data_IF_902942687172
#
_entry.id   IF_902942687172
#
_cell.length_a   1.000
_cell.length_b   1.000
_cell.length_c   1.000
_cell.angle_alpha   90.00
_cell.angle_beta   90.00
_cell.angle_gamma   90.00
#
_symmetry.space_group_name_H-M   'P 1'
#
loop_
_entity.id
_entity.type
_entity.pdbx_description
1 polymer ?
#
# COMPACT_ATOMS: atom_id res chain seq x y z
N UNK A 1 -33.64 -31.29 9.88
CA UNK A 1 -33.61 -29.83 11.33
C UNK A 1 -32.12 -29.79 10.33
N UNK A 2 -32.05 -28.55 10.05
CA UNK A 2 -31.06 -27.69 9.27
C UNK A 2 -30.22 -27.13 10.54
N UNK A 3 -28.93 -26.88 9.91
CA UNK A 3 -27.78 -26.26 10.40
C UNK A 3 -27.92 -24.88 10.92
N UNK A 4 -29.03 -23.97 10.62
CA UNK A 4 -29.24 -23.12 10.90
C UNK A 4 -29.86 -22.38 12.31
N UNK A 5 -30.93 -23.67 12.90
CA UNK A 5 -31.28 -23.68 14.12
C UNK A 5 -30.01 -23.64 15.07
N UNK A 6 -29.10 -24.73 14.82
CA UNK A 6 -28.11 -24.51 16.03
C UNK A 6 -27.53 -23.55 16.30
N UNK A 7 -27.05 -22.55 14.89
CA UNK A 7 -26.46 -21.32 15.37
C UNK A 7 -27.60 -20.22 15.55
N UNK A 8 -28.77 -20.33 15.58
CA UNK A 8 -29.54 -19.38 16.15
C UNK A 8 -29.73 -19.77 17.68
N UNK A 9 -30.29 -20.83 17.90
CA UNK A 9 -29.65 -21.42 19.23
C UNK A 9 -28.72 -21.15 20.00
N UNK A 10 -27.31 -21.23 19.25
CA UNK A 10 -25.84 -20.70 20.14
C UNK A 10 -26.12 -18.87 20.22
N UNK A 11 -26.33 -18.42 19.34
CA UNK A 11 -26.07 -16.63 19.23
C UNK A 11 -27.32 -16.51 20.08
N UNK A 12 -28.60 -16.90 20.47
CA UNK A 12 -29.66 -16.28 20.85
C UNK A 12 -29.20 -16.82 22.86
N UNK A 13 -28.65 -17.79 22.73
CA UNK A 13 -27.70 -18.74 24.10
C UNK A 13 -26.84 -17.55 24.96
N UNK A 14 -25.83 -16.88 23.22
CA UNK A 14 -24.97 -15.92 24.04
C UNK A 14 -25.23 -15.06 24.59
N UNK A 15 -26.30 -14.10 23.88
CA UNK A 15 -26.53 -12.85 23.42
C UNK A 15 -27.58 -12.94 24.87
N UNK A 16 -28.54 -13.91 25.39
CA UNK A 16 -28.88 -14.01 26.57
C UNK A 16 -28.14 -14.06 28.03
N UNK A 17 -27.25 -14.87 27.79
CA UNK A 17 -26.16 -15.06 28.89
C UNK A 17 -25.26 -13.05 29.11
N UNK A 18 -25.19 -12.52 27.99
CA UNK A 18 -24.19 -11.28 27.51
C UNK A 18 -25.34 -10.12 28.32
N UNK A 19 -26.49 -10.05 27.76
CA UNK A 19 -27.64 -9.49 28.46
C UNK A 19 -27.51 -9.53 29.89
N UNK A 20 -28.18 -10.73 30.57
CA UNK A 20 -28.11 -10.95 32.06
C UNK A 20 -27.21 -10.38 32.65
N UNK A 21 -25.30 -10.89 32.47
CA UNK A 21 -24.05 -9.91 32.54
C UNK A 21 -23.84 -8.42 32.79
N UNK A 22 -24.29 -7.62 31.84
CA UNK A 22 -24.27 -6.95 31.22
C UNK A 22 -25.45 -6.02 32.51
N UNK A 23 -26.57 -6.79 32.73
CA UNK A 23 -27.90 -6.17 33.87
C UNK A 23 -26.86 -6.28 35.25
N UNK A 24 -26.21 -7.27 35.29
CA UNK A 24 -25.91 -8.26 37.03
C UNK A 24 -24.12 -6.84 36.80
N UNK A 25 -23.71 -6.50 36.15
CA UNK A 25 -22.29 -5.91 35.73
C UNK A 25 -23.23 -4.22 36.46
N UNK A 26 -23.94 -3.86 35.55
CA UNK A 26 -24.37 -2.48 35.83
C UNK A 26 -25.24 -2.35 37.47
N UNK A 27 -25.84 -2.85 37.56
CA UNK A 27 -26.14 -2.83 39.36
C UNK A 27 -24.85 -2.91 39.68
N UNK A 28 -23.92 -3.78 40.08
CA UNK A 28 -23.05 -3.42 40.58
C UNK A 28 -21.92 -2.53 40.47
N UNK A 29 -22.16 -1.53 39.57
CA UNK A 29 -20.91 -0.73 38.67
C UNK A 29 -21.82 0.81 38.98
N UNK A 30 -23.14 0.88 39.60
CA UNK A 30 -24.11 1.68 40.02
C UNK A 30 -23.59 1.92 41.33
N UNK A 31 -23.19 0.83 42.28
CA UNK A 31 -22.67 1.08 43.54
C UNK A 31 -21.13 2.04 43.73
N UNK A 32 -20.48 1.41 43.06
CA UNK A 32 -18.48 1.66 43.09
C UNK A 32 -18.53 2.85 42.23
N UNK A 33 -19.11 3.41 41.69
CA UNK A 33 -18.72 4.58 40.86
C UNK A 33 -18.19 5.47 41.93
N UNK A 34 -18.69 5.95 43.72
CA UNK A 34 -18.85 6.78 44.36
C UNK A 34 -17.44 7.10 45.29
N UNK A 35 -16.52 5.82 45.45
CA UNK A 35 -15.07 6.12 46.27
C UNK A 35 -14.38 4.75 45.86
N UNK A 36 -13.73 5.75 44.46
CA UNK A 36 -12.47 5.37 44.29
C UNK A 36 -11.12 5.72 44.61
N UNK A 37 -10.40 5.02 45.67
CA UNK A 37 -9.22 5.11 46.48
C UNK A 37 -8.98 3.78 47.33
N UNK A 38 -10.28 2.98 48.14
CA UNK A 38 -9.57 2.25 48.59
C UNK A 38 -10.57 0.40 48.42
N UNK A 39 -10.56 0.31 47.24
CA UNK A 39 -10.95 -0.81 46.58
C UNK A 39 -10.00 -1.48 45.79
N UNK A 40 -8.34 -1.07 45.53
CA UNK A 40 -7.65 -1.64 44.54
C UNK A 40 -6.90 -3.08 45.48
N UNK A 41 -7.25 -2.85 47.21
CA UNK A 41 -6.46 -4.61 47.62
C UNK A 41 -7.90 -4.94 47.97
N UNK A 42 -8.90 -4.89 47.82
CA UNK A 42 -9.90 -5.96 48.04
C UNK A 42 -10.27 -7.03 47.34
N UNK A 43 -10.36 -6.18 46.21
CA UNK A 43 -10.51 -7.45 44.47
C UNK A 43 -9.25 -8.88 44.59
N UNK A 44 -7.83 -8.21 44.91
CA UNK A 44 -6.77 -9.51 44.61
C UNK A 44 -7.66 -11.26 45.48
N UNK A 45 -8.24 -10.81 46.72
CA UNK A 45 -8.57 -12.08 47.49
C UNK A 45 -9.96 -12.79 47.28
N UNK A 46 -10.83 -11.87 46.50
CA UNK A 46 -12.05 -13.01 46.08
C UNK A 46 -11.64 -13.95 45.06
N UNK A 47 -10.43 -13.15 43.84
CA UNK A 47 -10.10 -14.01 42.67
C UNK A 47 -9.50 -15.48 42.73
N UNK A 48 -8.87 -15.77 44.13
CA UNK A 48 -8.00 -16.85 44.50
C UNK A 48 -8.86 -18.31 44.14
N UNK A 49 -10.04 -18.12 44.11
CA UNK A 49 -10.88 -19.64 43.91
C UNK A 49 -11.93 -19.75 42.55
N UNK A 50 -11.41 -18.46 41.73
CA UNK A 50 -12.41 -18.61 40.18
C UNK A 50 -11.62 -19.89 39.54
N UNK A 51 -11.83 -20.65 38.76
CA UNK A 51 -10.89 -21.84 37.93
C UNK A 51 -11.59 -21.14 36.44
N UNK A 52 -10.10 -20.68 36.14
CA UNK A 52 -9.80 -20.05 34.82
C UNK A 52 -9.62 -20.68 33.61
N UNK A 53 -9.58 -21.86 33.71
CA UNK A 53 -8.89 -23.31 32.93
C UNK A 53 -9.36 -22.89 31.67
N UNK A 54 -10.63 -22.05 31.30
CA UNK A 54 -10.91 -21.45 29.81
C UNK A 54 -10.40 -20.62 28.98
N UNK A 55 -10.00 -19.68 30.19
CA UNK A 55 -9.20 -18.06 29.60
C UNK A 55 -7.94 -18.96 28.79
N UNK A 56 -7.52 -19.90 29.78
CA UNK A 56 -6.08 -20.51 29.39
C UNK A 56 -6.04 -21.12 27.56
N UNK A 57 -7.29 -21.48 27.24
CA UNK A 57 -7.38 -21.97 26.18
C UNK A 57 -7.84 -20.75 24.87
N UNK A 58 -8.46 -19.83 25.47
CA UNK A 58 -8.64 -18.81 24.54
C UNK A 58 -7.58 -17.61 24.42
N UNK A 59 -6.45 -17.43 25.44
CA UNK A 59 -5.43 -16.89 25.29
C UNK A 59 -4.30 -17.49 24.42
N UNK A 60 -4.60 -18.93 24.81
CA UNK A 60 -3.13 -19.56 23.75
C UNK A 60 -3.49 -19.40 22.25
N UNK A 61 -4.94 -19.47 21.95
CA UNK A 61 -5.50 -19.42 20.50
C UNK A 61 -4.82 -17.66 20.07
N UNK A 62 -5.03 -16.54 20.88
CA UNK A 62 -5.26 -15.65 20.68
C UNK A 62 -3.61 -14.93 20.59
N UNK A 63 -2.63 -15.85 21.34
CA UNK A 63 -1.06 -15.52 21.34
C UNK A 63 -0.83 -16.19 19.90
N UNK A 64 -1.73 -17.48 20.06
CA UNK A 64 -1.02 -18.17 18.08
C UNK A 64 -1.66 -16.97 16.99
N UNK A 65 -2.34 -16.30 17.33
CA UNK A 65 -3.09 -15.44 16.11
C UNK A 65 -2.31 -14.15 15.70
N UNK A 66 -1.16 -13.64 16.70
CA UNK A 66 -0.76 -12.45 16.44
C UNK A 66 0.59 -13.20 15.81
N UNK A 67 1.09 -14.35 15.83
CA UNK A 67 1.97 -15.12 15.23
C UNK A 67 1.56 -15.33 13.89
N UNK A 68 0.18 -15.94 13.50
CA UNK A 68 -0.06 -16.10 12.06
C UNK A 68 -0.67 -15.21 11.35
N UNK A 69 -0.51 -13.79 12.12
CA UNK A 69 -0.80 -12.29 10.96
C UNK A 69 0.34 -12.18 10.58
N UNK A 70 1.22 -12.57 11.51
CA UNK A 70 2.70 -11.95 11.08
C UNK A 70 3.40 -12.76 10.29
N UNK A 71 3.23 -14.03 10.29
CA UNK A 71 3.81 -15.26 9.46
C UNK A 71 2.77 -15.00 8.06
N UNK A 72 1.43 -14.66 7.63
CA UNK A 72 0.89 -14.43 6.80
C UNK A 72 1.02 -13.53 5.72
N UNK A 73 1.11 -12.21 6.56
CA UNK A 73 1.84 -11.19 6.00
C UNK A 73 3.13 -11.67 4.90
N UNK A 74 3.99 -12.02 5.67
CA UNK A 74 5.27 -12.63 5.17
C UNK A 74 5.02 -13.61 3.98
N UNK A 75 3.93 -14.37 4.11
CA UNK A 75 3.39 -15.62 2.93
C UNK A 75 2.98 -14.70 1.86
N UNK A 76 1.67 -14.11 1.98
CA UNK A 76 0.97 -13.38 1.07
C UNK A 76 2.12 -12.72 0.00
N UNK A 77 2.92 -11.86 0.64
CA UNK A 77 3.16 -11.03 -0.25
C UNK A 77 4.75 -11.81 -1.40
N UNK A 78 5.46 -12.99 -0.52
CA UNK A 78 5.99 -13.90 -1.09
C UNK A 78 5.62 -14.88 -1.88
N UNK A 79 3.99 -14.92 -2.07
CA UNK A 79 3.42 -15.50 -2.92
C UNK A 79 2.66 -14.79 -4.07
N UNK A 80 3.36 -13.37 -3.53
CA UNK A 80 2.45 -12.08 -4.85
C UNK A 80 1.48 -11.87 -4.82
N UNK A 81 0.74 -11.67 -3.57
CA UNK A 81 -0.10 -10.84 -2.78
C UNK A 81 0.37 -9.70 -2.32
N UNK A 82 -0.49 -8.50 -2.75
CA UNK A 82 -0.45 -7.66 -1.51
C UNK A 82 -1.56 -7.94 -0.30
N UNK A 83 -0.96 -8.07 1.15
CA UNK A 83 -1.57 -8.34 2.18
C UNK A 83 -2.49 -6.94 2.26
N UNK A 84 -3.98 -7.73 2.79
CA UNK A 84 -5.40 -6.88 2.85
C UNK A 84 -5.97 -7.53 4.03
N UNK A 85 -6.32 -6.36 4.63
CA UNK A 85 -6.88 -6.20 5.96
C UNK A 85 -8.40 -7.21 6.24
N UNK A 86 -8.93 -7.28 5.31
CA UNK A 86 -10.43 -7.47 5.09
C UNK A 86 -10.26 -9.59 4.53
N UNK A 87 -9.24 -10.01 4.91
CA UNK A 87 -9.05 -11.40 4.98
C UNK A 87 -9.71 -12.15 5.67
N UNK A 88 -10.72 -13.08 6.25
CA UNK A 88 -10.84 -13.93 6.77
C UNK A 88 -9.84 -14.36 7.66
N UNK A 89 -10.24 -14.16 9.03
CA UNK A 89 -9.05 -15.16 9.56
C UNK A 89 -9.11 -16.68 9.65
N UNK A 90 -10.07 -17.11 9.35
CA UNK A 90 -10.04 -18.57 9.09
C UNK A 90 -9.17 -19.19 7.69
N UNK A 91 -9.51 -17.95 6.91
CA UNK A 91 -8.91 -18.13 5.67
C UNK A 91 -7.18 -17.89 5.77
N UNK A 92 -6.53 -16.62 6.89
CA UNK A 92 -5.12 -16.21 7.32
C UNK A 92 -4.56 -17.53 7.79
N UNK A 93 -5.57 -18.24 8.68
CA UNK A 93 -4.81 -19.59 9.87
C UNK A 93 -4.79 -20.89 8.73
N UNK A 94 -5.73 -20.97 7.28
CA UNK A 94 -5.49 -22.34 6.71
C UNK A 94 -4.57 -21.75 5.58
N UNK A 95 -4.14 -20.59 5.43
CA UNK A 95 -3.03 -20.23 4.20
C UNK A 95 -1.63 -20.71 5.10
N UNK A 96 -1.58 -20.27 6.17
CA UNK A 96 -0.26 -20.15 7.47
C UNK A 96 -0.16 -21.96 7.62
N UNK A 97 -1.14 -22.30 8.08
CA UNK A 97 -0.96 -23.96 8.29
C UNK A 97 -0.99 -24.73 7.11
N UNK A 98 -1.53 -24.64 5.86
CA UNK A 98 -1.07 -25.18 4.55
C UNK A 98 0.31 -24.98 4.15
N UNK A 99 0.63 -23.60 4.20
CA UNK A 99 1.94 -23.24 4.07
C UNK A 99 2.97 -24.10 4.83
N UNK A 100 3.49 -24.56 6.14
CA UNK A 100 3.71 -24.44 6.70
C UNK A 100 3.90 -26.15 6.85
N UNK A 101 3.22 -26.87 6.50
CA UNK A 101 2.62 -27.81 6.14
C UNK A 101 2.83 -28.59 5.14
N UNK A 102 2.53 -28.17 4.30
CA UNK A 102 3.11 -28.46 2.40
C UNK A 102 3.52 -27.87 1.61
N UNK A 103 3.97 -26.86 2.21
CA UNK A 103 5.03 -25.49 1.12
C UNK A 103 4.23 -24.84 0.68
N UNK A 104 5.03 -23.83 -0.51
CA UNK A 104 4.75 -23.16 -1.10
C UNK A 104 4.28 -23.29 -2.19
N UNK A 105 4.50 -24.64 -2.87
CA UNK A 105 3.90 -24.99 -4.37
C UNK A 105 2.54 -25.48 -3.90
N UNK A 106 1.98 -26.05 -3.04
CA UNK A 106 0.73 -26.45 -2.52
C UNK A 106 -0.11 -25.03 -2.43
N UNK A 107 0.10 -24.28 -1.69
CA UNK A 107 -0.96 -23.28 -1.49
C UNK A 107 -0.62 -22.67 -2.58
N UNK A 108 0.15 -21.96 -3.38
CA UNK A 108 -0.16 -21.34 -5.02
C UNK A 108 -0.91 -22.16 -5.97
N UNK A 109 -1.80 -23.39 -5.59
CA UNK A 109 -2.51 -24.06 -6.42
C UNK A 109 -3.65 -24.12 -6.32
N UNK A 110 -4.52 -23.42 -4.93
CA UNK A 110 -5.61 -22.60 -4.54
C UNK A 110 -5.74 -21.09 -4.23
N UNK A 111 -4.50 -20.87 -3.99
CA UNK A 111 -4.63 -19.73 -3.48
C UNK A 111 -5.44 -18.21 -4.50
N UNK A 112 -5.06 -18.53 -5.84
CA UNK A 112 -5.88 -17.56 -6.90
C UNK A 112 -7.15 -17.58 -6.47
N UNK A 113 -7.76 -19.09 -6.70
CA UNK A 113 -9.41 -19.13 -6.09
C UNK A 113 -10.30 -18.91 -5.50
N UNK A 114 -8.86 -19.09 -4.12
CA UNK A 114 -9.22 -18.72 -3.17
C UNK A 114 -9.53 -16.64 -2.53
N UNK A 115 -8.43 -16.18 -3.46
CA UNK A 115 -8.62 -14.22 -3.61
C UNK A 115 -9.66 -14.26 -4.18
N UNK A 116 -10.17 -15.28 -5.23
CA UNK A 116 -11.74 -14.76 -6.35
C UNK A 116 -12.79 -14.92 -5.62
N UNK A 117 -12.25 -16.34 -4.85
CA UNK A 117 -14.12 -16.38 -4.00
C UNK A 117 -13.72 -15.01 -2.91
N UNK A 118 -13.18 -14.49 -2.08
CA UNK A 118 -12.94 -13.75 -0.76
C UNK A 118 -13.56 -12.15 -1.41
N UNK A 119 -12.42 -11.78 -2.87
CA UNK A 119 -12.73 -10.67 -3.50
C UNK A 119 -13.37 -10.74 -4.62
N UNK A 120 -14.57 -11.07 -4.24
CA UNK A 120 -15.66 -11.11 -6.02
C UNK A 120 -16.09 -9.60 -6.61
N UNK A 121 -17.17 -9.81 -7.66
CA UNK A 121 -17.33 -8.37 -7.99
C UNK A 121 -18.25 -7.68 -7.18
N UNK A 122 -18.75 -8.19 -5.72
CA UNK A 122 -19.64 -7.75 -5.40
C UNK A 122 -18.62 -6.96 -3.97
N UNK A 123 -17.32 -7.75 -3.86
CA UNK A 123 -16.45 -6.87 -2.98
C UNK A 123 -15.93 -5.87 -3.50
N UNK A 124 -15.77 -5.94 -5.12
CA UNK A 124 -15.11 -4.40 -5.95
C UNK A 124 -16.25 -3.31 -6.28
N UNK A 125 -16.98 -4.15 -5.79
CA UNK A 125 -18.87 -2.19 -6.09
C UNK A 125 -18.32 -2.24 -4.76
N UNK A 126 -17.90 -2.80 -3.58
CA UNK A 126 -18.12 -2.61 -2.40
C UNK A 126 -17.20 -0.86 -2.21
N UNK A 127 -15.51 -2.01 -2.55
CA UNK A 127 -14.73 -1.01 -2.93
C UNK A 127 -14.83 0.53 -3.48
N UNK A 128 -15.58 0.03 -4.43
CA UNK A 128 -15.68 1.33 -5.47
C UNK A 128 -16.84 2.04 -4.55
N UNK A 129 -17.90 1.64 -4.04
CA UNK A 129 -18.41 3.10 -3.20
C UNK A 129 -17.44 3.76 -2.20
N UNK A 130 -16.60 2.75 -1.62
CA UNK A 130 -15.69 3.39 -0.47
C UNK A 130 -15.44 4.45 -1.24
N UNK A 131 -14.23 4.30 -2.78
CA UNK A 131 -13.75 4.87 -3.22
C UNK A 131 -14.61 6.44 -3.75
N UNK A 132 -15.51 6.64 -3.76
CA UNK A 132 -16.22 7.46 -4.09
C UNK A 132 -16.83 8.38 -3.18
N UNK A 133 -16.94 7.88 -2.23
CA UNK A 133 -17.58 8.53 -0.43
C UNK A 133 -15.88 9.29 -0.28
N UNK A 134 -14.58 8.92 -1.17
CA UNK A 134 -13.29 9.53 -0.55
C UNK A 134 -12.75 10.73 -1.16
N UNK A 135 -13.27 11.68 -0.80
CA UNK A 135 -12.61 12.87 -0.84
C UNK A 135 -11.69 12.96 -1.81
N UNK A 136 -10.33 12.44 -1.17
CA UNK A 136 -9.07 12.58 -1.70
C UNK A 136 -9.13 11.88 -3.55
N UNK A 137 -10.13 10.90 -3.67
CA UNK A 137 -10.17 10.29 -4.91
C UNK A 137 -11.11 11.32 -6.00
N UNK A 138 -11.93 12.07 -5.37
CA UNK A 138 -12.76 12.42 -6.08
C UNK A 138 -12.71 13.25 -7.62
N UNK A 139 -10.79 13.63 -7.65
CA UNK A 139 -10.58 14.06 -8.61
C UNK A 139 -10.30 12.77 -9.91
N UNK A 140 -9.97 11.43 -9.73
CA UNK A 140 -9.60 10.02 -9.77
C UNK A 140 -11.06 9.12 -10.05
N UNK A 141 -12.01 10.00 -9.81
CA UNK A 141 -13.25 9.03 -9.50
C UNK A 141 -13.79 8.23 -10.93
N UNK A 142 -13.78 8.90 -11.80
CA UNK A 142 -14.32 8.56 -13.48
C UNK A 142 -12.72 7.43 -13.85
N UNK A 143 -11.81 7.45 -13.58
CA UNK A 143 -10.65 6.48 -13.85
C UNK A 143 -11.18 5.20 -13.19
N UNK A 144 -11.18 5.60 -12.11
CA UNK A 144 -11.49 4.20 -10.93
C UNK A 144 -12.42 3.77 -11.20
N UNK A 145 -14.05 4.19 -11.59
CA UNK A 145 -14.90 3.67 -11.96
C UNK A 145 -14.19 2.51 -13.37
N UNK A 146 -13.54 3.06 -14.29
CA UNK A 146 -13.32 2.20 -15.44
C UNK A 146 -12.29 1.12 -15.08
N UNK A 147 -11.44 1.39 -14.34
CA UNK A 147 -10.60 0.69 -13.77
C UNK A 147 -11.70 -0.90 -12.91
N UNK A 148 -12.69 -0.99 -12.71
CA UNK A 148 -13.54 -1.52 -11.87
C UNK A 148 -14.14 -2.56 -12.93
N UNK A 149 -15.08 -1.45 -13.50
CA UNK A 149 -15.59 -1.80 -14.87
C UNK A 149 -14.67 -2.62 -15.61
N UNK A 150 -13.32 -2.44 -15.49
CA UNK A 150 -12.43 -3.47 -16.81
C UNK A 150 -12.48 -4.70 -15.98
N UNK A 151 -12.42 -4.87 -14.95
CA UNK A 151 -11.54 -5.99 -14.21
C UNK A 151 -13.12 -7.11 -14.50
N UNK A 152 -13.85 -6.28 -14.01
CA UNK A 152 -15.26 -7.28 -14.52
C UNK A 152 -15.57 -7.81 -15.72
N UNK A 153 -15.28 -6.82 -16.40
CA UNK A 153 -15.74 -7.06 -18.32
C UNK A 153 -14.51 -8.22 -18.79
N UNK A 154 -13.37 -8.35 -17.42
CA UNK A 154 -12.09 -9.35 -18.13
C UNK A 154 -11.62 -8.59 -19.02
N UNK A 155 -11.37 -7.37 -19.23
CA UNK A 155 -10.56 -6.41 -19.65
C UNK A 155 -9.35 -5.82 -19.39
N UNK A 156 -8.59 -7.43 -18.61
CA UNK A 156 -7.39 -6.43 -18.05
C UNK A 156 -6.22 -5.94 -18.32
N UNK A 157 -6.18 -5.88 -19.72
CA UNK A 157 -4.93 -5.43 -20.39
C UNK A 157 -5.59 -3.88 -20.77
N UNK A 158 -6.59 -3.37 -20.49
CA UNK A 158 -7.32 -1.97 -19.88
C UNK A 158 -6.88 -1.62 -18.22
N UNK A 159 -7.64 -2.31 -17.71
CA UNK A 159 -7.58 -2.23 -15.71
C UNK A 159 -6.49 -2.48 -15.66
N UNK A 160 -5.51 -3.02 -16.10
CA UNK A 160 -4.04 -2.58 -15.14
C UNK A 160 -3.41 -1.67 -15.40
N UNK A 161 -2.73 -1.05 -16.53
CA UNK A 161 -2.06 0.13 -17.36
C UNK A 161 -2.99 1.71 -16.81
N UNK A 162 -4.58 1.50 -16.87
CA UNK A 162 -4.99 2.27 -16.02
C UNK A 162 -4.93 2.80 -14.60
N UNK A 163 -5.10 1.98 -14.02
CA UNK A 163 -4.55 1.51 -12.38
C UNK A 163 -3.16 1.94 -11.87
N UNK A 164 -2.26 1.37 -12.56
CA UNK A 164 -0.45 1.50 -12.27
C UNK A 164 -0.09 3.02 -12.12
N UNK A 165 -0.60 3.98 -13.01
CA UNK A 165 0.07 5.20 -12.65
C UNK A 165 -0.88 5.74 -11.85
N UNK A 166 -2.41 5.31 -10.96
CA UNK A 166 -2.79 5.97 -9.87
C UNK A 166 -2.21 5.59 -8.47
N UNK A 167 -1.49 4.43 -8.86
CA UNK A 167 -1.07 4.02 -6.97
C UNK A 167 0.25 5.36 -6.97
N UNK A 168 0.90 6.36 -8.15
CA UNK A 168 1.80 6.63 -7.04
C UNK A 168 0.76 8.11 -7.18
N UNK A 169 -0.06 8.69 -7.98
CA UNK A 169 -1.08 9.72 -8.66
C UNK A 169 -1.21 10.23 -7.23
N UNK A 170 -1.98 9.22 -6.36
CA UNK A 170 -2.81 9.20 -4.83
C UNK A 170 -1.92 9.40 -4.21
N UNK A 171 -0.58 8.94 -3.82
CA UNK A 171 0.35 9.23 -2.97
C UNK A 171 0.92 10.74 -3.17
N UNK A 172 0.96 11.15 -4.05
CA UNK A 172 1.43 12.48 -4.77
C UNK A 172 0.66 13.18 -4.73
N UNK A 173 -0.86 13.54 -4.59
CA UNK A 173 -1.54 13.98 -4.46
C UNK A 173 -2.08 14.48 -2.78
N UNK A 174 -1.79 12.76 -2.06
CA UNK A 174 -1.70 13.06 -0.92
C UNK A 174 -0.79 13.94 -0.23
N UNK A 175 0.49 14.32 -0.64
CA UNK A 175 2.08 14.38 0.07
C UNK A 175 2.02 16.26 -1.10
N UNK A 176 0.71 16.04 -1.50
CA UNK A 176 0.87 17.60 -2.17
C UNK A 176 1.90 18.00 -2.77
N UNK A 177 2.50 17.04 -3.55
CA UNK A 177 3.83 17.44 -4.48
C UNK A 177 3.94 18.01 -5.66
N UNK A 178 4.70 18.72 -5.39
CA UNK A 178 5.34 20.00 -6.74
C UNK A 178 6.37 19.99 -7.53
N UNK A 179 6.01 19.79 -8.86
CA UNK A 179 6.92 19.40 -9.71
C UNK A 179 6.96 18.51 -10.39
N UNK A 180 8.86 17.85 -10.74
CA UNK A 180 9.19 16.58 -11.11
C UNK A 180 9.46 15.07 -10.12
N UNK A 181 8.27 14.71 -10.49
CA UNK A 181 8.36 13.88 -9.57
C UNK A 181 9.68 12.61 -9.89
N UNK A 182 10.42 12.35 -9.17
CA UNK A 182 11.62 10.90 -9.45
C UNK A 182 11.36 9.78 -8.16
N UNK A 183 12.03 8.64 -8.88
CA UNK A 183 12.02 6.93 -7.99
C UNK A 183 12.53 7.79 -6.46
N UNK A 184 13.42 8.58 -6.14
CA UNK A 184 13.88 8.47 -4.65
C UNK A 184 12.55 9.75 -4.08
N UNK A 185 12.03 10.70 -5.05
CA UNK A 185 10.70 11.16 -3.89
C UNK A 185 9.49 10.35 -3.96
N UNK A 186 8.92 9.40 -4.83
CA UNK A 186 8.40 8.32 -4.26
C UNK A 186 8.78 7.45 -2.86
N UNK A 187 10.10 6.83 -2.68
CA UNK A 187 10.42 6.21 -1.50
C UNK A 187 10.16 7.01 -0.62
N UNK A 188 10.41 7.86 -0.60
CA UNK A 188 10.44 8.92 0.69
C UNK A 188 9.12 9.00 0.86
N UNK A 189 8.56 9.11 0.05
CA UNK A 189 6.88 9.18 0.33
C UNK A 189 6.27 7.94 1.10
N UNK A 190 6.43 7.21 0.40
CA UNK A 190 6.48 5.49 0.94
C UNK A 190 6.81 5.50 2.24
N UNK A 191 8.21 5.46 2.44
CA UNK A 191 8.15 5.23 3.73
C UNK A 191 7.61 6.25 4.85
N UNK A 192 7.33 7.59 5.09
CA UNK A 192 6.18 7.92 5.59
C UNK A 192 4.81 7.97 5.70
N UNK A 193 4.49 6.76 4.73
CA UNK A 193 3.31 6.91 4.54
C UNK A 193 2.68 5.24 5.55
N UNK A 194 4.00 4.36 4.75
CA UNK A 194 3.37 2.70 5.36
C UNK A 194 5.15 2.28 6.27
N UNK A 195 6.06 3.16 6.72
CA UNK A 195 7.04 2.91 7.94
C UNK A 195 6.84 3.53 9.33
N UNK A 196 6.18 2.98 9.94
CA UNK A 196 5.95 3.90 11.14
C UNK A 196 7.30 3.79 12.33
N UNK A 197 8.16 4.59 12.35
CA UNK A 197 9.51 4.59 13.06
C UNK A 197 9.18 4.21 14.75
N UNK A 198 8.51 4.54 15.23
CA UNK A 198 8.87 4.41 17.08
C UNK A 198 7.45 3.47 17.40
N UNK A 199 6.98 2.49 16.51
CA UNK A 199 5.99 1.51 17.43
C UNK A 199 6.60 0.25 17.58
N UNK A 200 7.10 -0.39 18.92
CA UNK A 200 7.72 -1.43 19.62
C UNK A 200 7.13 -2.54 18.81
N UNK A 201 7.81 -3.39 18.20
CA UNK A 201 8.17 -4.56 18.22
C UNK A 201 6.76 -5.19 17.25
N UNK A 202 5.56 -4.35 16.53
CA UNK A 202 4.74 -5.47 15.69
C UNK A 202 5.21 -4.89 14.23
N UNK A 203 5.41 -6.22 13.16
CA UNK A 203 5.90 -6.00 11.83
C UNK A 203 3.68 -5.80 10.85
N UNK A 204 3.81 -4.51 10.90
CA UNK A 204 2.17 -3.76 10.54
C UNK A 204 2.13 -4.85 9.12
N UNK A 205 0.90 -4.27 8.53
CA UNK A 205 0.30 -4.42 7.36
C UNK A 205 1.24 -3.69 6.50
N UNK A 206 0.72 -2.44 6.93
CA UNK A 206 1.47 -0.94 6.07
C UNK A 206 3.39 -1.80 5.96
N UNK A 207 3.80 -1.88 6.57
CA UNK A 207 5.54 -2.45 6.63
C UNK A 207 5.20 -3.68 5.38
N UNK A 208 4.17 -4.53 5.33
CA UNK A 208 4.39 -5.88 4.43
C UNK A 208 4.10 -4.92 3.36
N UNK A 209 2.95 -3.99 2.74
CA UNK A 209 2.85 -3.39 1.51
C UNK A 209 3.65 -2.76 1.43
N UNK A 210 4.30 -2.00 2.16
CA UNK A 210 6.18 -1.22 1.51
C UNK A 210 7.04 -2.40 1.03
N UNK A 211 7.10 -3.80 1.20
CA UNK A 211 7.72 -4.47 1.22
C UNK A 211 7.19 -4.93 -0.49
N UNK A 212 5.91 -4.94 -0.54
CA UNK A 212 5.16 -6.04 -1.50
C UNK A 212 5.56 -4.51 -2.46
N UNK A 213 5.16 -3.67 -2.14
CA UNK A 213 5.14 -2.31 -3.23
C UNK A 213 6.74 -2.23 -4.02
N UNK A 214 7.70 -2.03 -3.24
CA UNK A 214 9.51 -2.20 -3.71
C UNK A 214 9.77 -3.43 -3.65
N UNK A 215 9.35 -4.57 -4.23
CA UNK A 215 9.42 -6.12 -4.04
C UNK A 215 8.68 -5.75 -5.72
N UNK A 216 7.67 -5.72 -6.15
CA UNK A 216 6.72 -5.93 -7.13
C UNK A 216 6.24 -5.02 -8.17
N UNK A 217 6.00 -3.81 -7.45
CA UNK A 217 5.49 -2.71 -8.27
C UNK A 217 6.78 -1.74 -8.92
N UNK A 218 7.69 -1.56 -7.87
CA UNK A 218 9.34 -1.02 -7.91
C UNK A 218 10.14 -1.46 -8.53
N UNK A 219 10.38 -1.95 -9.29
CA UNK A 219 11.17 -3.41 -9.24
C UNK A 219 11.54 -2.77 -11.12
N UNK A 220 12.97 -3.06 -11.30
CA UNK A 220 13.95 -2.52 -12.12
C UNK A 220 13.77 -3.63 -12.95
N UNK A 221 13.34 -3.32 -14.59
CA UNK A 221 13.44 -3.96 -15.77
C UNK A 221 14.57 -3.69 -16.65
N UNK A 222 15.15 -4.74 -17.41
CA UNK A 222 16.09 -4.53 -18.82
C UNK A 222 15.24 -4.85 -19.99
N UNK A 223 14.98 -4.60 -21.02
CA UNK A 223 14.58 -5.08 -22.29
C UNK A 223 14.94 -6.37 -22.68
N UNK A 224 14.46 -7.43 -23.16
CA UNK A 224 15.62 -8.62 -23.28
C UNK A 224 15.93 -9.68 -22.45
N UNK A 225 15.88 -9.09 -20.73
CA UNK A 225 16.09 -10.38 -19.87
C UNK A 225 14.71 -10.34 -19.32
N UNK A 226 14.94 -11.33 -18.17
CA UNK A 226 13.67 -11.65 -17.47
C UNK A 226 13.00 -10.92 -16.43
N UNK A 227 11.94 -11.09 -16.48
CA UNK A 227 10.88 -9.78 -16.07
C UNK A 227 10.77 -10.64 -14.14
N UNK A 228 11.31 -9.72 -13.47
CA UNK A 228 11.11 -10.58 -12.23
C UNK A 228 9.55 -10.30 -11.23
N UNK A 229 8.78 -9.69 -11.51
CA UNK A 229 7.48 -9.21 -11.33
C UNK A 229 6.20 -8.97 -12.47
N UNK A 230 5.13 -9.56 -12.76
CA UNK A 230 4.14 -9.65 -13.40
C UNK A 230 3.39 -8.30 -13.12
N UNK A 231 3.39 -7.61 -11.97
CA UNK A 231 2.75 -6.51 -11.74
C UNK A 231 3.77 -5.22 -12.14
N UNK A 232 5.15 -5.32 -12.78
CA UNK A 232 5.86 -4.64 -12.32
C UNK A 232 5.67 -3.13 -13.13
N UNK A 233 5.34 -2.12 -12.71
CA UNK A 233 4.68 -0.86 -13.34
C UNK A 233 6.15 -0.38 -14.67
N UNK A 234 7.07 -0.55 -14.35
CA UNK A 234 7.99 0.00 -15.36
C UNK A 234 8.61 -0.63 -16.70
N UNK A 235 8.03 -2.07 -16.13
CA UNK A 235 7.86 -3.18 -17.49
C UNK A 235 6.74 -3.30 -18.27
N UNK A 236 5.70 -2.83 -17.24
CA UNK A 236 4.45 -2.74 -18.19
C UNK A 236 3.88 -1.45 -18.98
N UNK A 237 4.08 -0.37 -18.25
CA UNK A 237 4.32 1.16 -18.94
C UNK A 237 5.16 1.08 -19.65
N UNK A 238 6.42 0.80 -19.76
CA UNK A 238 7.14 1.21 -20.55
C UNK A 238 7.56 -0.14 -21.83
N UNK A 239 6.43 -1.18 -21.67
CA UNK A 239 5.94 -2.18 -23.27
C UNK A 239 7.33 -3.31 -22.67
N UNK A 240 8.04 -3.55 -21.82
CA UNK A 240 9.04 -4.58 -21.37
C UNK A 240 8.51 -6.18 -21.32
N UNK A 241 6.96 -5.74 -20.27
CA UNK A 241 6.62 -6.83 -20.27
C UNK A 241 4.60 -6.53 -21.11
N UNK A 242 4.16 -7.91 -21.76
CA UNK A 242 3.12 -7.51 -22.67
C UNK A 242 2.12 -8.29 -22.20
N UNK A 243 2.16 -9.27 -21.78
CA UNK A 243 1.22 -10.40 -21.59
C UNK A 243 0.88 -10.22 -19.95
N UNK A 244 1.14 -8.93 -19.21
CA UNK A 244 0.37 -9.03 -17.66
C UNK A 244 -1.14 -9.09 -18.06
N UNK A 245 -1.72 -9.29 -18.75
CA UNK A 245 -3.80 -8.60 -18.45
C UNK A 245 -4.05 -10.20 -18.41
N UNK A 246 -3.87 -10.40 -16.89
CA UNK A 246 -4.82 -11.46 -15.96
C UNK A 246 -5.69 -10.81 -15.21
N UNK A 247 -6.42 -11.73 -14.68
CA UNK A 247 -7.70 -11.32 -13.37
C UNK A 247 -6.86 -11.15 -12.06
N UNK A 248 -5.52 -11.97 -11.83
CA UNK A 248 -4.89 -12.10 -10.86
C UNK A 248 -4.19 -10.54 -10.73
N UNK A 249 -3.89 -10.14 -11.81
CA UNK A 249 -2.42 -8.77 -11.96
C UNK A 249 -3.71 -8.17 -11.82
N UNK A 250 -5.18 -7.92 -12.11
CA UNK A 250 -6.03 -6.93 -11.74
C UNK A 250 -6.32 -6.61 -10.53
N UNK A 251 -6.45 -7.70 -9.94
CA UNK A 251 -6.97 -8.03 -9.03
C UNK A 251 -5.91 -7.24 -7.78
N UNK A 252 -4.54 -7.92 -7.75
CA UNK A 252 -3.69 -7.06 -6.66
C UNK A 252 -3.48 -5.88 -6.99
N UNK A 253 -3.46 -5.48 -7.85
CA UNK A 253 -3.72 -4.00 -8.74
C UNK A 253 -4.71 -3.02 -7.75
N UNK A 254 -6.11 -3.97 -7.85
CA UNK A 254 -6.99 -3.10 -7.27
C UNK A 254 -6.97 -2.79 -5.74
N UNK A 255 -6.12 -4.50 -4.89
CA UNK A 255 -6.28 -4.38 -3.27
C UNK A 255 -5.35 -3.47 -2.90
N UNK A 256 -4.09 -3.74 -3.64
CA UNK A 256 -3.13 -2.59 -3.66
C UNK A 256 -3.67 -0.92 -3.86
N UNK A 257 -4.12 -0.83 -4.88
CA UNK A 257 -5.01 0.95 -4.58
C UNK A 257 -5.70 0.92 -3.36
N UNK A 258 -6.85 -0.01 -2.70
CA UNK A 258 -7.67 0.07 -2.11
C UNK A 258 -7.22 0.07 -0.55
N UNK A 259 -5.87 -0.62 -0.41
CA UNK A 259 -5.18 -0.56 0.92
C UNK A 259 -4.48 1.19 0.82
N UNK A 260 -3.83 1.28 -0.64
CA UNK A 260 -2.79 2.78 -0.30
C UNK A 260 -4.00 4.34 -0.24
N UNK A 261 -5.28 3.82 -0.79
CA UNK A 261 -6.44 4.59 -0.29
C UNK A 261 -6.96 4.99 0.82
N UNK A 262 -6.23 3.67 1.75
CA UNK A 262 -7.16 3.79 3.45
C UNK A 262 -6.11 4.77 3.82
N UNK A 263 -4.53 4.22 4.03
CA UNK A 263 -3.36 5.03 4.19
C UNK A 263 -3.18 6.38 3.93
N UNK A 264 -3.35 6.94 3.12
CA UNK A 264 -3.83 7.83 2.38
C UNK A 264 -4.72 9.10 3.29
N UNK A 265 -5.83 8.51 3.51
CA UNK A 265 -7.09 9.59 4.06
C UNK A 265 -6.42 9.14 5.72
N UNK A 266 -5.59 8.90 6.14
CA UNK A 266 -5.58 8.93 7.46
C UNK A 266 -4.31 9.61 7.65
N UNK A 267 -3.46 10.27 6.51
CA UNK A 267 -2.02 11.20 6.64
C UNK A 267 -2.62 12.11 6.92
N UNK A 268 -1.19 12.24 8.24
CA UNK A 268 -1.71 13.97 8.93
C UNK A 268 -0.55 14.95 8.16
N UNK A 269 -1.05 16.24 8.69
CA UNK A 269 -0.30 17.33 8.31
C UNK A 269 1.31 17.52 8.44
N UNK A 270 1.46 17.13 9.87
CA UNK A 270 3.31 16.72 10.55
C UNK A 270 3.61 15.53 9.40
N UNK A 271 3.08 14.74 9.03
CA UNK A 271 3.58 13.30 8.21
C UNK A 271 4.11 14.20 6.77
N UNK A 272 2.74 15.11 6.14
CA UNK A 272 3.18 15.68 5.07
C UNK A 272 4.21 16.41 5.03
N UNK A 273 4.44 17.52 6.33
CA UNK A 273 5.00 18.72 6.07
C UNK A 273 6.96 17.66 6.67
N UNK A 274 6.94 16.94 7.59
CA UNK A 274 8.04 15.70 7.67
C UNK A 274 8.57 14.96 6.09
N UNK A 275 7.78 14.81 5.35
CA UNK A 275 8.21 14.06 4.02
C UNK A 275 8.74 14.79 3.06
N UNK A 276 7.78 16.22 3.18
CA UNK A 276 8.43 17.18 2.14
C UNK A 276 9.73 18.35 2.79
N UNK A 277 9.90 17.99 3.60
CA UNK A 277 11.19 18.36 4.65
C UNK A 277 12.39 17.45 3.78
N UNK A 278 12.32 16.35 4.00
CA UNK A 278 13.27 15.63 3.47
C UNK A 278 13.52 15.00 2.34
N UNK A 279 12.33 15.07 1.54
CA UNK A 279 12.55 15.58 -0.25
C UNK A 279 13.37 16.55 -0.26
N UNK A 280 13.04 17.74 0.10
CA UNK A 280 13.90 19.23 0.05
C UNK A 280 15.20 18.83 0.09
N UNK A 281 15.69 18.39 1.01
CA UNK A 281 17.12 18.00 2.05
C UNK A 281 17.81 16.96 0.90
N UNK A 282 17.34 16.18 0.79
CA UNK A 282 17.88 15.10 0.14
C UNK A 282 18.15 15.64 -1.80
N UNK A 283 16.96 16.94 -2.17
CA UNK A 283 17.41 17.53 -3.39
C UNK A 283 18.46 18.32 -2.53
N UNK A 284 18.88 19.44 -2.19
CA UNK A 284 19.79 19.78 -1.95
C UNK A 284 21.08 19.12 -1.67
N UNK A 285 20.96 17.70 -0.81
CA UNK A 285 22.12 17.22 -0.90
C UNK A 285 22.98 16.52 -2.37
N UNK A 286 22.24 16.26 -3.15
CA UNK A 286 22.64 15.92 -4.49
C UNK A 286 23.04 17.06 -5.15
N UNK A 287 22.63 18.17 -4.87
CA UNK A 287 22.86 19.17 -5.57
C UNK A 287 24.38 19.79 -4.93
N UNK A 288 24.58 20.20 -3.92
CA UNK A 288 26.02 20.26 -3.23
C UNK A 288 26.72 18.78 -3.84
N UNK A 289 26.73 17.79 -3.81
CA UNK A 289 27.43 16.60 -4.38
C UNK A 289 27.94 16.85 -5.48
N UNK A 290 26.62 17.37 -7.07
CA UNK A 290 27.52 17.04 -7.95
C UNK A 290 27.99 18.79 -8.28
N UNK A 291 27.41 20.15 -7.10
CA UNK A 291 28.67 21.03 -7.40
C UNK A 291 29.77 20.94 -7.05
N UNK A 292 30.71 19.57 -6.31
CA UNK A 292 31.49 19.10 -5.52
C UNK A 292 32.08 18.44 -6.85
N UNK A 293 31.74 17.57 -7.35
CA UNK A 293 31.96 16.87 -8.74
C UNK A 293 32.55 17.37 -9.72
N UNK A 294 31.62 18.93 -10.32
CA UNK A 294 31.99 19.30 -11.69
C UNK A 294 32.84 20.41 -10.87
N UNK A 295 33.25 20.99 -9.65
CA UNK A 295 34.42 21.59 -9.64
C UNK A 295 35.68 20.76 -9.39
N UNK A 296 35.52 19.42 -9.08
CA UNK A 296 36.62 18.65 -9.07
C UNK A 296 37.37 18.13 -10.09
N UNK A 297 36.29 18.14 -10.90
CA UNK A 297 36.61 17.65 -12.60
C UNK A 297 37.54 19.45 -13.54
N UNK A 298 36.67 19.82 -12.99
CA UNK A 298 37.17 21.75 -13.35
C UNK A 298 38.53 21.95 -12.81
N UNK A 299 38.97 21.58 -11.84
CA UNK A 299 40.29 21.48 -10.80
C UNK A 299 41.42 20.08 -11.42
N UNK A 300 40.59 19.28 -12.18
CA UNK A 300 41.85 18.24 -12.61
C UNK A 300 41.97 18.31 -14.32
N UNK A 301 41.29 19.16 -15.02
CA UNK A 301 41.75 19.48 -16.40
C UNK A 301 43.65 19.46 -16.12
N UNK A 302 43.98 18.75 -17.08
CA UNK A 302 45.55 19.17 -16.71
C UNK A 302 46.04 20.40 -17.46
N UNK A 303 46.60 21.65 -17.18
CA UNK A 303 47.18 22.49 -18.28
C UNK A 303 48.26 21.77 -18.82
N UNK A 304 47.71 22.15 -20.66
CA UNK A 304 48.99 21.79 -21.29
C UNK A 304 50.26 22.59 -21.28
N UNK A 305 51.37 21.50 -21.36
CA UNK A 305 53.05 22.59 -20.87
C UNK A 305 52.97 23.57 -21.88
N UNK A 306 51.77 23.84 -22.74
CA UNK A 306 52.12 25.36 -23.95
C UNK A 306 50.74 25.99 -23.80
N UNK A 307 50.82 26.89 -22.96
CA UNK A 307 49.76 28.14 -23.13
C UNK A 307 48.79 28.26 -24.11
N UNK A 308 48.36 27.55 -25.18
CA UNK A 308 47.09 28.14 -25.77
C UNK A 308 45.65 27.95 -25.21
N UNK A 309 44.95 28.47 -25.60
CA UNK A 309 43.50 28.72 -24.74
C UNK A 309 42.44 27.27 -25.54
N UNK A 310 42.13 26.10 -24.94
CA UNK A 310 41.43 25.34 -25.27
C UNK A 310 39.64 26.11 -25.66
N UNK A 311 39.85 26.50 -26.77
CA UNK A 311 38.42 26.99 -27.33
C UNK A 311 37.68 25.60 -28.19
N UNK A 312 37.40 24.47 -27.36
CA UNK A 312 36.24 23.34 -28.03
C UNK A 312 35.95 22.62 -26.81
N UNK A 313 34.79 22.50 -26.81
CA UNK A 313 33.75 21.47 -26.06
C UNK A 313 33.20 22.57 -24.78
N UNK A 314 32.62 23.72 -24.94
CA UNK A 314 32.04 24.07 -23.91
C UNK A 314 30.65 25.04 -24.94
N UNK A 315 30.39 23.90 -25.81
CA UNK A 315 29.12 24.51 -27.05
C UNK A 315 27.33 23.79 -27.23
N UNK A 316 27.55 22.42 -26.72
CA UNK A 316 26.31 21.71 -26.66
C UNK A 316 25.39 21.57 -25.53
N UNK A 317 26.24 21.96 -24.31
CA UNK A 317 24.96 22.31 -22.94
C UNK A 317 24.04 23.64 -22.70
N UNK A 318 24.30 24.63 -24.16
CA UNK A 318 23.30 25.65 -24.30
C UNK A 318 22.35 26.02 -25.15
N UNK A 319 22.49 24.51 -26.28
CA UNK A 319 21.80 24.63 -27.37
C UNK A 319 20.62 23.91 -27.51
N UNK A 320 21.01 22.58 -25.90
CA UNK A 320 19.61 21.68 -25.11
C UNK A 320 19.06 22.73 -24.50
N UNK A 321 19.10 23.71 -24.36
CA UNK A 321 18.12 24.82 -23.09
C UNK A 321 17.07 25.72 -24.26
N UNK A 322 17.57 26.13 -25.77
CA UNK A 322 17.08 26.91 -25.95
C UNK A 322 15.78 25.95 -27.45
N UNK A 323 16.20 24.77 -27.50
CA UNK A 323 15.30 24.11 -28.31
C UNK A 323 13.74 23.77 -27.13
N UNK A 324 13.76 23.72 -26.02
CA UNK A 324 12.58 23.42 -25.64
C UNK A 324 11.65 24.82 -25.32
N UNK A 325 12.14 25.85 -25.58
CA UNK A 325 11.42 27.04 -25.55
C UNK A 325 11.10 27.87 -26.88
N UNK A 326 11.74 26.86 -28.09
CA UNK A 326 10.87 27.37 -29.24
C UNK A 326 9.71 26.49 -29.64
N UNK A 327 9.30 25.29 -28.85
CA UNK A 327 7.86 24.90 -29.13
C UNK A 327 6.97 25.35 -28.84
N UNK A 328 6.84 25.89 -27.66
CA UNK A 328 5.90 26.83 -27.08
C UNK A 328 5.37 28.32 -27.45
N UNK A 329 5.99 28.49 -29.01
CA UNK A 329 5.20 29.59 -29.16
C UNK A 329 4.66 29.40 -31.18
N UNK A 330 5.00 27.98 -31.52
CA UNK A 330 4.60 27.89 -32.66
C UNK A 330 2.89 27.58 -32.81
N UNK A 331 2.27 27.46 -32.06
CA UNK A 331 1.00 26.62 -31.88
C UNK A 331 -0.40 27.57 -32.05
N UNK A 332 -0.02 28.83 -32.59
CA UNK A 332 -0.83 30.05 -32.63
C UNK A 332 -1.07 30.93 -33.78
N UNK A 333 -1.29 29.72 -34.52
CA UNK A 333 -1.84 30.35 -36.16
C UNK A 333 -1.77 29.59 -37.19
N UNK A 334 -3.68 29.27 -37.39
CA UNK A 334 -3.64 28.79 -38.85
C UNK A 334 -4.63 27.12 -38.74
N UNK A 335 -5.95 27.94 -38.31
CA UNK A 335 -7.32 26.60 -39.30
C UNK A 335 -8.51 27.53 -39.02
N UNK A 336 -8.13 28.33 -40.28
CA UNK A 336 -9.73 28.90 -40.76
C UNK A 336 -9.67 28.92 -42.19
N UNK A 337 -10.43 27.65 -42.16
CA UNK A 337 -10.90 26.78 -43.89
C UNK A 337 -12.63 26.80 -43.69
N UNK A 338 -13.11 27.37 -44.26
CA UNK A 338 -14.37 27.14 -44.46
C UNK A 338 -15.39 26.16 -44.55
N UNK A 339 -16.80 25.58 -44.30
CA UNK A 339 -18.21 25.48 -44.57
C UNK A 339 -18.58 25.80 -43.99
N UNK A 340 -20.32 25.88 -43.75
CA UNK A 340 -21.11 26.11 -44.85
C UNK A 340 -22.09 27.30 -44.10
#
# INVERSE_FOLDING_TARGET
MSLDNRYLEVAESINKKIESMIKTMTKSVESIAKTLDAISKQITDSFKYLDFSWFDEIGKELEKVEDDIIQFKTIIVRLGYPPHEDMPVSDIRRIVADYNEFGEEYVKKYLDDLMFEIYDEKYLDDILLKWEQTKLLSSRISILRNVIKCHNQQMYNASIPTLLPQLEGIIVDAFQHKGELRGHHLGVYLNHLLIKPNEEESYSFEDAIHIYYMQHILVHFEHGKEIRSEVSRHAILHGGLTNYGSRENSLKLILLFDFLSDCVSKITEETTVAAKKEVQENNNNKRKTNKIMVSSIIRRTPRTPNGFPFRSFLFDFQLLRNHEQLHIRGAKRSCKISSQ
#
